data_IF_639677544952
#
_entry.id   IF_639677544952
#
_cell.length_a   1.000
_cell.length_b   1.000
_cell.length_c   1.000
_cell.angle_alpha   90.00
_cell.angle_beta   90.00
_cell.angle_gamma   90.00
#
_symmetry.space_group_name_H-M   'P 1'
#
loop_
_entity.id
_entity.type
_entity.pdbx_description
1 polymer ?
#
# COMPACT_ATOMS: atom_id res chain seq x y z
N UNK A 1 -4.49 -11.24 4.06
CA UNK A 1 -4.33 -9.75 3.48
C UNK A 1 -3.14 -9.20 2.85
N UNK A 2 -2.67 -9.75 1.76
CA UNK A 2 -0.99 -9.53 1.47
C UNK A 2 -0.52 -7.61 0.99
N UNK A 3 0.07 -7.55 1.78
CA UNK A 3 0.76 -6.22 1.21
C UNK A 3 2.25 -6.76 0.50
N UNK A 4 1.75 -5.25 -1.01
CA UNK A 4 2.32 -5.49 -2.28
C UNK A 4 3.22 -4.33 -1.62
N UNK A 5 4.75 -4.23 -1.47
CA UNK A 5 5.86 -3.40 -1.23
C UNK A 5 6.28 -2.91 -2.47
N UNK A 6 6.10 -2.34 -3.41
CA UNK A 6 6.67 -1.48 -4.42
C UNK A 6 8.29 -0.95 -4.13
N UNK A 7 9.64 -1.16 -4.35
CA UNK A 7 10.20 -0.38 -4.38
C UNK A 7 11.25 -0.29 -5.64
N UNK A 8 12.38 0.74 -5.86
CA UNK A 8 13.67 0.70 -6.56
C UNK A 8 14.61 0.29 -5.97
N UNK A 9 15.63 0.03 -6.58
CA UNK A 9 16.96 -0.82 -6.37
C UNK A 9 17.65 0.08 -5.18
N UNK A 10 17.91 1.55 -5.15
CA UNK A 10 18.29 2.72 -4.56
C UNK A 10 17.19 2.48 -2.82
N UNK A 11 16.06 1.92 -2.93
CA UNK A 11 15.28 2.16 -1.55
C UNK A 11 15.08 0.97 -1.16
N UNK A 12 15.89 -0.18 -1.63
CA UNK A 12 16.12 -1.45 -1.09
C UNK A 12 16.60 -1.18 0.30
N UNK A 13 16.95 -0.86 1.18
CA UNK A 13 17.70 -1.11 2.23
C UNK A 13 15.81 -0.66 3.67
N UNK A 14 14.98 0.52 3.06
CA UNK A 14 13.87 0.83 3.67
C UNK A 14 13.09 -0.70 3.24
N UNK A 15 12.75 -0.76 2.12
CA UNK A 15 11.71 -1.49 1.58
C UNK A 15 12.07 -3.08 2.18
N UNK A 16 13.20 -3.19 2.48
CA UNK A 16 13.95 -4.80 3.07
C UNK A 16 13.22 -4.32 4.90
N UNK A 17 13.92 -3.25 5.37
CA UNK A 17 13.67 -2.69 7.05
C UNK A 17 11.85 -2.84 7.12
N UNK A 18 10.66 -2.40 6.01
CA UNK A 18 9.29 -2.40 5.99
C UNK A 18 9.14 -4.13 6.15
N UNK A 19 9.52 -4.77 5.17
CA UNK A 19 9.05 -6.29 4.84
C UNK A 19 9.54 -6.97 6.07
N UNK A 20 10.52 -6.84 6.94
CA UNK A 20 11.19 -7.51 7.89
C UNK A 20 10.07 -6.96 8.87
N UNK A 21 9.58 -5.90 9.22
CA UNK A 21 8.87 -5.20 10.30
C UNK A 21 7.15 -5.85 9.72
N UNK A 22 6.93 -6.12 9.24
CA UNK A 22 5.47 -6.95 8.88
C UNK A 22 5.50 -7.85 8.91
N UNK A 23 6.38 -8.64 8.63
CA UNK A 23 6.75 -10.05 8.52
C UNK A 23 6.18 -10.38 9.85
N UNK A 24 7.44 -9.90 11.58
CA UNK A 24 7.38 -9.87 12.03
C UNK A 24 5.76 -9.93 13.14
N UNK A 25 5.35 -8.42 12.17
CA UNK A 25 3.89 -8.57 13.02
C UNK A 25 2.82 -8.99 12.24
N UNK A 26 3.33 -10.63 11.42
CA UNK A 26 2.76 -11.74 11.32
C UNK A 26 1.57 -11.33 10.13
N UNK A 27 2.44 -10.62 8.66
CA UNK A 27 1.41 -9.95 8.21
C UNK A 27 2.72 -10.62 6.42
N UNK A 28 1.58 -11.05 5.64
CA UNK A 28 1.63 -11.29 4.42
C UNK A 28 2.46 -10.38 3.67
N UNK A 29 3.74 -10.45 2.67
CA UNK A 29 4.22 -9.63 1.83
C UNK A 29 4.73 -9.91 0.75
N UNK A 30 4.35 -9.54 -0.06
CA UNK A 30 5.29 -9.45 -1.61
C UNK A 30 6.49 -8.58 -1.67
N UNK A 31 7.22 -8.37 -1.93
CA UNK A 31 8.57 -7.27 -2.01
C UNK A 31 9.08 -7.18 -3.65
N UNK A 32 9.23 -6.29 -4.09
CA UNK A 32 9.11 -6.58 -5.65
C UNK A 32 10.14 -5.45 -5.78
N UNK A 33 10.99 -5.05 -7.12
CA UNK A 33 12.02 -4.29 -7.25
C UNK A 33 11.87 -3.96 -8.82
N UNK A 34 11.03 -2.73 -8.65
CA UNK A 34 10.70 -2.32 -10.29
C UNK A 34 12.01 -1.46 -11.08
N UNK A 35 12.87 -2.22 -11.51
CA UNK A 35 14.13 -1.36 -11.93
C UNK A 35 14.09 -1.51 -13.55
N UNK A 36 13.89 -0.19 -14.24
CA UNK A 36 13.97 0.57 -15.36
C UNK A 36 15.43 -0.46 -16.60
N UNK A 37 16.57 -1.03 -15.70
CA UNK A 37 17.69 -1.11 -16.50
C UNK A 37 17.24 -3.15 -16.76
N UNK A 38 15.94 -3.63 -15.99
CA UNK A 38 16.20 -4.83 -15.75
C UNK A 38 15.25 -5.91 -16.39
N UNK A 39 13.86 -4.82 -17.74
CA UNK A 39 12.94 -5.86 -18.01
C UNK A 39 12.56 -4.86 -19.55
N UNK A 40 12.21 -5.54 -19.90
CA UNK A 40 11.04 -4.66 -20.85
C UNK A 40 9.72 -3.95 -20.94
N UNK A 41 9.13 -3.33 -21.27
CA UNK A 41 8.23 -2.22 -20.60
C UNK A 41 6.95 -3.60 -20.77
N UNK A 42 6.80 -3.80 -21.85
CA UNK A 42 5.63 -5.22 -21.52
C UNK A 42 5.31 -5.82 -20.38
N UNK A 43 6.48 -6.74 -19.82
CA UNK A 43 6.58 -7.38 -18.81
C UNK A 43 6.23 -6.68 -17.32
N UNK A 44 6.73 -5.59 -17.35
CA UNK A 44 6.78 -4.69 -15.77
C UNK A 44 5.18 -4.39 -15.97
N UNK A 45 4.97 -3.94 -16.70
CA UNK A 45 3.20 -3.50 -16.06
C UNK A 45 2.31 -4.66 -16.05
N UNK A 46 2.50 -6.01 -16.75
CA UNK A 46 1.80 -7.18 -16.55
C UNK A 46 2.24 -7.52 -15.14
N UNK A 47 3.73 -7.65 -14.52
CA UNK A 47 3.91 -7.88 -13.42
C UNK A 47 3.42 -6.84 -12.01
N UNK A 48 3.15 -6.06 -12.55
CA UNK A 48 2.62 -4.51 -11.47
C UNK A 48 0.95 -5.07 -11.08
N UNK A 49 0.42 -5.19 -12.49
CA UNK A 49 -1.11 -5.32 -12.52
C UNK A 49 -1.03 -6.85 -11.42
N UNK A 50 -0.81 -7.58 -11.92
CA UNK A 50 -0.58 -9.24 -11.26
C UNK A 50 -0.22 -8.64 -9.63
N UNK A 51 0.58 -8.47 -9.41
CA UNK A 51 1.25 -7.93 -7.37
C UNK A 51 -0.01 -7.39 -6.87
N UNK A 52 -0.32 -6.54 -7.57
CA UNK A 52 -1.41 -5.71 -6.93
C UNK A 52 -2.79 -6.33 -7.09
N UNK A 53 -3.26 -7.17 -7.92
CA UNK A 53 -4.51 -8.07 -7.97
C UNK A 53 -4.36 -9.38 -6.98
N UNK A 54 -3.19 -9.45 -6.48
CA UNK A 54 -2.98 -10.56 -5.42
C UNK A 54 -3.15 -10.10 -4.16
N UNK A 55 -2.86 -8.53 -4.09
CA UNK A 55 -2.45 -7.97 -2.87
C UNK A 55 -3.79 -7.35 -2.40
N UNK A 56 -3.78 -7.29 -1.07
CA UNK A 56 -4.71 -6.61 -0.55
C UNK A 56 -4.65 -4.72 0.11
N UNK A 57 -3.35 -4.75 0.00
CA UNK A 57 -2.70 -3.00 0.46
C UNK A 57 -1.44 -3.26 -1.09
N UNK A 58 -1.65 -1.71 -1.17
CA UNK A 58 -0.27 -1.45 -1.54
C UNK A 58 0.63 -0.45 -0.54
N UNK A 59 1.79 -0.78 -0.48
CA UNK A 59 2.65 0.30 -0.06
C UNK A 59 4.08 0.71 -1.13
N UNK A 60 4.30 1.66 -1.62
CA UNK A 60 5.47 2.23 -2.35
C UNK A 60 6.35 2.71 -1.63
N UNK A 61 7.68 2.27 -1.54
CA UNK A 61 8.65 2.73 -1.19
C UNK A 61 8.70 3.95 -1.88
N UNK A 62 8.76 5.07 -1.69
CA UNK A 62 9.22 6.66 -2.91
C UNK A 62 10.24 7.52 -2.22
N UNK A 63 11.25 7.85 -2.96
CA UNK A 63 12.47 8.75 -2.93
C UNK A 63 11.64 9.59 -3.80
N UNK A 64 12.35 11.16 -3.93
CA UNK A 64 12.60 12.09 -4.91
C UNK A 64 12.73 11.58 -6.08
N UNK A 65 13.61 10.49 -6.03
CA UNK A 65 14.23 10.36 -7.36
C UNK A 65 12.90 8.87 -8.40
N UNK A 66 12.47 8.83 -7.14
CA UNK A 66 11.47 7.48 -7.65
C UNK A 66 10.06 7.70 -8.36
N UNK A 67 9.76 8.75 -7.03
CA UNK A 67 8.51 9.76 -7.27
C UNK A 67 8.52 10.28 -9.11
N UNK A 68 9.27 10.38 -9.36
CA UNK A 68 9.37 10.62 -11.02
C UNK A 68 9.10 10.06 -11.91
N UNK A 69 9.47 8.39 -11.51
CA UNK A 69 9.01 7.61 -12.28
C UNK A 69 7.89 6.85 -12.71
N UNK A 70 7.45 6.36 -14.18
CA UNK A 70 6.38 6.51 -14.45
C UNK A 70 5.57 5.33 -13.99
N UNK A 71 5.96 4.27 -13.10
CA UNK A 71 5.30 3.36 -12.58
C UNK A 71 4.61 3.85 -11.47
N UNK A 72 5.36 4.74 -10.58
CA UNK A 72 4.52 5.06 -9.41
C UNK A 72 2.95 4.98 -9.84
N UNK A 73 2.93 6.21 -10.64
CA UNK A 73 1.48 6.76 -10.81
C UNK A 73 0.31 5.77 -11.81
N UNK A 74 1.23 4.75 -12.05
CA UNK A 74 0.68 3.45 -12.69
C UNK A 74 0.33 2.65 -11.76
N UNK A 75 0.55 2.19 -10.71
CA UNK A 75 0.95 1.44 -9.42
C UNK A 75 -0.30 1.30 -8.77
N UNK A 76 -0.47 3.37 -8.36
CA UNK A 76 -1.60 4.09 -7.81
C UNK A 76 -2.66 3.50 -8.43
N UNK A 77 -3.11 4.07 -10.26
CA UNK A 77 -3.75 4.00 -10.62
C UNK A 77 -4.66 3.10 -10.66
N UNK A 78 -3.28 1.48 -10.45
CA UNK A 78 -4.00 0.38 -10.69
C UNK A 78 -4.43 0.06 -9.54
N UNK A 79 -3.84 0.55 -8.52
CA UNK A 79 -4.40 -0.01 -6.44
C UNK A 79 -6.00 0.98 -6.84
N UNK A 80 -5.99 1.91 -7.39
CA UNK A 80 -6.96 2.70 -7.03
C UNK A 80 -8.40 1.89 -7.61
N UNK A 81 -8.41 1.73 -8.74
CA UNK A 81 -9.66 1.07 -9.39
C UNK A 81 -10.03 -0.41 -8.81
N UNK A 82 -8.61 -1.32 -8.42
CA UNK A 82 -9.33 -2.64 -7.56
C UNK A 82 -9.44 -2.53 -6.07
N UNK A 83 -9.20 -0.80 -5.75
CA UNK A 83 -9.83 -0.21 -4.53
C UNK A 83 -9.04 -1.27 -3.38
N UNK A 84 -7.73 -0.72 -3.53
CA UNK A 84 -6.41 -0.97 -2.31
C UNK A 84 -5.92 0.04 -1.66
N UNK A 85 -5.61 -0.78 -0.43
CA UNK A 85 -5.14 -0.03 0.68
C UNK A 85 -3.56 0.41 0.29
N UNK A 86 -4.29 1.67 -0.61
CA UNK A 86 -2.53 2.57 -0.83
C UNK A 86 -2.09 3.37 0.40
N UNK A 87 -0.68 3.21 0.52
CA UNK A 87 0.31 4.37 1.36
C UNK A 87 1.39 3.89 0.46
N UNK A 88 2.49 5.17 0.84
CA UNK A 88 3.66 5.54 0.86
C UNK A 88 4.37 5.93 1.53
N UNK A 89 5.74 5.06 1.30
CA UNK A 89 7.29 5.55 2.91
C UNK A 89 7.99 6.34 1.98
N UNK A 90 8.03 7.74 2.55
CA UNK A 90 8.79 8.58 2.02
C UNK A 90 10.27 8.57 2.65
N UNK A 91 11.21 7.90 1.80
CA UNK A 91 12.70 7.80 2.18
C UNK A 91 13.90 8.98 2.43
N UNK A 92 13.06 10.42 1.75
CA UNK A 92 14.11 11.41 1.62
C UNK A 92 13.06 13.04 2.21
N UNK A 93 14.18 13.99 2.39
CA UNK A 93 14.08 14.90 3.04
C UNK A 93 12.66 15.70 2.02
N UNK A 94 12.78 15.56 0.60
CA UNK A 94 12.13 16.28 -0.17
C UNK A 94 10.77 15.54 -0.31
N UNK A 95 9.46 16.69 -0.09
CA UNK A 95 8.31 16.52 -0.31
C UNK A 95 7.99 15.28 -1.81
N UNK A 96 7.24 14.90 -1.37
CA UNK A 96 6.80 13.60 -2.97
C UNK A 96 5.61 14.39 -3.68
N UNK A 97 5.57 14.44 -4.81
CA UNK A 97 4.55 14.56 -6.01
C UNK A 97 2.90 14.84 -5.20
N UNK A 98 1.78 15.83 -5.50
CA UNK A 98 1.06 16.42 -4.78
C UNK A 98 0.14 15.15 -5.08
N UNK A 99 -0.05 14.51 -6.28
CA UNK A 99 -1.47 13.30 -7.13
C UNK A 99 -0.98 11.95 -5.43
N UNK A 100 0.24 11.79 -4.62
CA UNK A 100 0.26 11.24 -3.81
C UNK A 100 -0.37 12.00 -2.48
N UNK A 101 -0.44 12.90 -2.45
CA UNK A 101 -1.32 13.34 -1.01
C UNK A 101 -2.77 13.27 -0.72
N UNK A 102 -3.36 12.59 -1.76
CA UNK A 102 -4.35 11.74 -1.46
C UNK A 102 -4.87 10.79 -0.64
N UNK A 103 -3.51 9.86 -0.47
CA UNK A 103 -3.06 8.25 0.17
C UNK A 103 -2.44 8.76 1.40
N UNK A 104 -2.40 8.18 2.25
CA UNK A 104 -1.16 8.14 3.70
C UNK A 104 0.27 8.35 3.32
N UNK A 105 0.84 9.11 3.93
CA UNK A 105 2.08 9.02 3.60
C UNK A 105 2.96 8.85 4.50
N UNK A 106 3.57 7.53 4.91
CA UNK A 106 4.73 6.94 5.96
C UNK A 106 5.97 8.07 6.04
N UNK A 107 6.43 7.76 7.34
CA UNK A 107 7.91 8.69 6.98
C UNK A 107 8.92 8.30 8.40
N UNK A 108 8.12 7.61 8.95
CA UNK A 108 9.17 7.55 10.04
C UNK A 108 8.57 5.83 10.46
N UNK A 109 9.57 4.94 11.08
CA UNK A 109 9.26 3.55 11.83
C UNK A 109 7.72 3.46 12.75
N UNK A 110 7.36 4.70 13.03
CA UNK A 110 6.10 4.89 14.03
C UNK A 110 4.90 4.70 13.08
N UNK A 111 4.88 5.32 12.30
CA UNK A 111 4.17 5.53 11.31
C UNK A 111 3.79 4.09 10.78
N UNK A 112 4.19 3.08 10.21
CA UNK A 112 4.68 1.75 10.37
C UNK A 112 3.70 1.09 11.13
N UNK A 113 4.30 1.45 12.48
CA UNK A 113 3.68 0.83 13.84
C UNK A 113 1.64 1.53 13.23
N UNK A 114 1.62 2.21 12.98
CA UNK A 114 -0.08 2.99 12.63
C UNK A 114 -0.45 2.41 11.53
N UNK A 115 0.83 1.55 10.49
CA UNK A 115 -0.41 1.10 9.35
C UNK A 115 -0.41 -0.09 9.80
N UNK A 116 0.10 -1.30 10.46
CA UNK A 116 0.07 -2.35 11.19
C UNK A 116 -1.25 -2.68 12.39
N UNK A 117 -1.40 -1.46 12.86
CA UNK A 117 -2.73 -1.48 13.79
C UNK A 117 -3.88 -1.23 13.24
N UNK A 118 -4.25 -0.27 11.90
CA UNK A 118 -4.83 -0.09 11.07
C UNK A 118 -5.34 -1.29 10.38
N UNK A 119 -4.24 -2.42 9.80
CA UNK A 119 -4.37 -3.47 8.98
C UNK A 119 -4.88 -4.54 9.58
N UNK A 120 -4.81 -4.50 11.43
CA UNK A 120 -5.24 -6.10 12.07
C UNK A 120 -6.55 -5.56 12.39
N UNK A 121 -7.10 -4.27 12.34
CA UNK A 121 -8.41 -3.61 12.67
C UNK A 121 -9.46 -3.73 11.45
N UNK A 122 -9.14 -3.97 10.41
CA UNK A 122 -9.48 -3.94 9.05
C UNK A 122 -9.53 -5.42 8.83
N UNK A 123 -7.93 -6.72 9.38
CA UNK A 123 -8.54 -7.50 9.15
C UNK A 123 -9.47 -8.41 10.07
N UNK A 124 -9.98 -7.89 11.57
CA UNK A 124 -10.98 -8.18 12.35
C UNK A 124 -12.14 -7.56 11.86
N UNK A 125 -12.25 -6.75 11.07
CA UNK A 125 -13.54 -6.12 10.24
C UNK A 125 -14.29 -6.78 9.73
N UNK A 126 -13.38 -7.57 8.89
CA UNK A 126 -13.34 -8.32 7.83
C UNK A 126 -13.56 -9.92 7.95
N UNK A 127 -13.29 -10.79 9.10
CA UNK A 127 -14.19 -11.68 9.86
C UNK A 127 -15.30 -11.59 10.26
N UNK A 128 -15.07 -10.28 11.18
CA UNK A 128 -16.77 -10.06 11.57
C UNK A 128 -17.88 -10.07 10.32
N UNK A 129 -17.29 -9.11 9.09
CA UNK A 129 -18.28 -9.26 8.28
C UNK A 129 -18.89 -10.72 7.53
N UNK A 130 -17.79 -11.31 7.04
CA UNK A 130 -17.82 -12.44 7.35
C UNK A 130 -18.82 -13.64 7.59
N UNK A 131 -19.04 -13.72 8.75
CA UNK A 131 -19.86 -14.22 9.32
C UNK A 131 -21.90 -13.52 9.29
N UNK A 132 -21.50 -11.84 9.30
CA UNK A 132 -22.95 -11.33 8.74
C UNK A 132 -23.26 -11.17 7.86
N UNK A 133 -22.53 -11.46 6.29
CA UNK A 133 -22.42 -10.95 5.04
C UNK A 133 -24.09 -12.66 4.14
N UNK A 134 -24.31 -12.98 5.13
CA UNK A 134 -25.80 -14.02 4.60
C UNK A 134 -27.01 -13.28 4.94
N UNK A 135 -26.52 -12.06 5.21
CA UNK A 135 -28.28 -11.20 5.32
C UNK A 135 -27.91 -10.32 4.00
N UNK A 136 -27.19 -9.45 3.58
CA UNK A 136 -26.71 -8.35 2.93
C UNK A 136 -26.71 -8.00 1.34
N UNK A 137 -27.56 -6.94 0.65
CA UNK A 137 -27.75 -6.92 -0.64
C UNK A 137 -26.75 -6.12 -1.36
N UNK A 138 -26.08 -6.04 -0.41
CA UNK A 138 -24.50 -4.98 -0.64
C UNK A 138 -23.14 -5.68 -1.56
N UNK A 139 -22.82 -4.93 -2.82
CA UNK A 139 -21.74 -5.52 -3.63
C UNK A 139 -20.63 -5.20 -2.95
N UNK A 140 -20.13 -6.48 -3.35
CA UNK A 140 -18.66 -6.90 -3.01
C UNK A 140 -17.57 -5.56 -3.10
N UNK A 141 -18.04 -5.18 -4.48
CA UNK A 141 -17.06 -3.88 -4.43
C UNK A 141 -17.44 -2.71 -4.08
N UNK A 142 -18.30 -2.29 -3.89
CA UNK A 142 -19.23 -1.32 -2.94
C UNK A 142 -18.28 -1.41 -1.20
N UNK A 143 -18.72 -2.57 -0.93
CA UNK A 143 -17.62 -2.68 0.10
C UNK A 143 -15.90 -2.62 0.69
N UNK A 144 -15.66 -3.28 -0.98
CA UNK A 144 -14.31 -3.03 -0.44
C UNK A 144 -13.55 -2.07 -0.99
N UNK A 145 -14.66 -0.69 -1.78
CA UNK A 145 -14.32 0.78 -2.02
C UNK A 145 -14.56 1.17 -0.22
N UNK A 146 -15.66 1.27 0.32
CA UNK A 146 -15.80 1.83 1.82
C UNK A 146 -14.78 1.51 2.47
N UNK A 147 -14.37 0.40 2.67
CA UNK A 147 -13.35 -0.22 3.56
C UNK A 147 -11.98 0.44 3.04
N UNK A 148 -11.33 0.31 1.59
CA UNK A 148 -9.87 0.94 1.47
C UNK A 148 -10.13 2.75 1.69
N UNK A 149 -11.49 3.34 1.32
CA UNK A 149 -11.45 4.55 1.76
C UNK A 149 -11.80 5.10 3.37
N UNK A 150 -12.20 3.96 4.18
CA UNK A 150 -12.25 4.47 5.86
C UNK A 150 -10.23 3.89 6.16
N UNK A 151 -9.77 2.58 5.78
CA UNK A 151 -8.76 2.41 6.03
C UNK A 151 -7.84 4.25 5.89
N UNK A 152 -8.01 4.74 4.67
CA UNK A 152 -7.10 5.72 4.52
C UNK A 152 -7.52 7.07 5.01
N UNK A 153 -8.63 7.65 5.41
CA UNK A 153 -8.98 8.49 6.35
C UNK A 153 -8.29 8.21 7.84
N UNK A 154 -8.60 6.73 8.60
CA UNK A 154 -7.86 6.39 9.32
C UNK A 154 -6.43 6.73 9.98
N UNK A 155 -5.87 5.64 8.70
CA UNK A 155 -4.23 5.88 8.97
C UNK A 155 -3.67 7.33 8.91
N UNK A 156 -3.90 8.25 7.26
CA UNK A 156 -4.02 9.50 7.75
C UNK A 156 -4.06 10.52 8.79
N UNK A 157 -4.85 10.18 9.71
CA UNK A 157 -5.27 11.23 10.43
C UNK A 157 -4.41 10.53 12.26
N UNK A 158 -4.38 9.58 12.39
CA UNK A 158 -3.17 8.90 13.05
C UNK A 158 -1.73 9.17 12.68
N UNK A 159 -1.27 9.41 11.34
CA UNK A 159 0.36 9.66 11.35
C UNK A 159 -0.08 11.47 11.48
N UNK A 160 -0.91 12.14 10.99
CA UNK A 160 -0.78 13.99 11.71
C UNK A 160 -1.12 14.04 12.67
N UNK A 161 -2.01 13.59 13.51
CA UNK A 161 -1.99 13.61 14.90
C UNK A 161 -0.73 12.87 15.65
N UNK A 162 -0.05 12.13 15.45
CA UNK A 162 1.44 11.40 16.13
C UNK A 162 0.87 10.37 17.01
N UNK A 163 -1.02 10.10 17.32
CA UNK A 163 -0.71 8.57 18.36
C UNK A 163 -2.19 8.01 17.80
#
# INVERSE_FOLDING_TARGET
MPVFISYRHMDRAHAVKINARLIQANIKTYLDVLDAESQTTDDITGVITRNISECTHLLAVVSEKTALSWWVPFEIGEATITNRRICSFKTGPTELPLYLDKWPKLTSDRDIDFFIDAYRNEATLKRSMSLESITGNESVRSVNKSNADRFHAELKTRIIRGF
#
